data_IF_803994038727
#
_entry.id   IF_803994038727
#
_cell.length_a   1.000
_cell.length_b   1.000
_cell.length_c   1.000
_cell.angle_alpha   90.00
_cell.angle_beta   90.00
_cell.angle_gamma   90.00
#
_symmetry.space_group_name_H-M   'P 1'
#
loop_
_entity.id
_entity.type
_entity.pdbx_description
1 polymer ?
2 non-polymer ?
3 water ?
#
# COMPACT_ATOMS: atom_id res chain seq x y z
N UNK A 17 -16.99 20.35 -13.73
CA UNK A 17 -17.00 19.48 -14.90
C UNK A 17 -15.61 18.91 -15.11
N UNK A 18 -14.63 19.74 -14.79
CA UNK A 18 -13.23 19.33 -14.87
C UNK A 18 -12.94 18.16 -13.93
N UNK A 19 -13.44 18.22 -12.68
CA UNK A 19 -13.21 17.15 -11.72
C UNK A 19 -13.90 15.86 -12.16
N UNK A 20 -15.10 15.97 -12.73
CA UNK A 20 -15.81 14.80 -13.26
C UNK A 20 -15.01 14.12 -14.36
N UNK A 21 -14.37 14.90 -15.24
CA UNK A 21 -13.49 14.33 -16.24
C UNK A 21 -12.38 13.52 -15.58
N UNK A 22 -11.74 14.12 -14.56
CA UNK A 22 -10.59 13.45 -13.93
C UNK A 22 -10.99 12.17 -13.21
N UNK A 23 -12.19 12.17 -12.62
CA UNK A 23 -12.71 11.00 -11.92
C UNK A 23 -13.05 9.89 -12.91
N UNK A 24 -13.61 10.29 -14.06
CA UNK A 24 -13.95 9.32 -15.09
C UNK A 24 -12.67 8.73 -15.68
N UNK A 25 -11.69 9.58 -15.97
CA UNK A 25 -10.39 9.11 -16.46
C UNK A 25 -9.72 8.20 -15.45
N UNK A 26 -9.74 8.57 -14.16
CA UNK A 26 -9.17 7.72 -13.11
C UNK A 26 -9.82 6.33 -13.10
N UNK A 27 -11.15 6.28 -13.20
CA UNK A 27 -11.83 4.98 -13.35
C UNK A 27 -11.25 4.16 -14.52
N UNK A 28 -11.20 4.75 -15.71
CA UNK A 28 -10.72 3.97 -16.86
C UNK A 28 -9.28 3.52 -16.65
N UNK A 29 -8.43 4.40 -16.11
CA UNK A 29 -7.02 4.06 -15.96
C UNK A 29 -6.87 2.90 -14.97
N UNK A 30 -7.63 2.94 -13.88
CA UNK A 30 -7.60 1.83 -12.93
C UNK A 30 -8.16 0.55 -13.55
N UNK A 31 -9.13 0.64 -14.45
CA UNK A 31 -9.75 -0.56 -14.99
C UNK A 31 -8.99 -1.13 -16.19
N UNK A 32 -8.54 -0.27 -17.13
CA UNK A 32 -7.85 -0.74 -18.32
C UNK A 32 -6.34 -0.51 -18.28
N UNK A 33 -5.84 0.28 -17.34
CA UNK A 33 -4.45 0.68 -17.35
C UNK A 33 -4.24 2.00 -18.08
N UNK A 34 -3.07 2.60 -17.83
CA UNK A 34 -2.73 3.90 -18.42
C UNK A 34 -2.37 3.74 -19.90
N UNK A 35 -1.53 2.75 -20.24
CA UNK A 35 -1.18 2.47 -21.63
C UNK A 35 -2.40 2.02 -22.43
N UNK A 36 -3.29 1.26 -21.81
CA UNK A 36 -4.50 0.84 -22.51
C UNK A 36 -5.44 1.99 -22.84
N UNK A 37 -5.49 3.02 -21.99
CA UNK A 37 -6.51 4.04 -22.07
C UNK A 37 -6.08 5.21 -22.95
N UNK A 38 -6.97 5.61 -23.85
CA UNK A 38 -6.69 6.69 -24.79
C UNK A 38 -7.57 7.92 -24.52
N UNK A 39 -7.11 9.07 -25.03
CA UNK A 39 -7.86 10.29 -24.86
C UNK A 39 -9.21 10.19 -25.57
N UNK A 40 -9.25 9.46 -26.69
CA UNK A 40 -10.52 9.25 -27.38
C UNK A 40 -11.46 8.42 -26.51
N UNK A 41 -10.95 7.37 -25.87
CA UNK A 41 -11.81 6.58 -24.97
C UNK A 41 -12.29 7.41 -23.79
N UNK A 42 -11.42 8.28 -23.26
CA UNK A 42 -11.84 9.14 -22.17
C UNK A 42 -12.93 10.09 -22.61
N UNK A 43 -12.77 10.69 -23.80
CA UNK A 43 -13.80 11.59 -24.27
C UNK A 43 -15.14 10.86 -24.36
N UNK A 44 -15.15 9.66 -24.94
CA UNK A 44 -16.40 8.92 -25.06
C UNK A 44 -17.00 8.57 -23.71
N UNK A 45 -16.17 8.13 -22.76
CA UNK A 45 -16.69 7.81 -21.43
C UNK A 45 -17.27 9.03 -20.73
N UNK A 46 -16.76 10.23 -21.04
CA UNK A 46 -17.27 11.49 -20.51
C UNK A 46 -18.44 12.02 -21.33
N UNK A 47 -18.81 11.33 -22.41
CA UNK A 47 -19.83 11.81 -23.33
C UNK A 47 -19.51 13.21 -23.84
N UNK A 48 -18.25 13.43 -24.22
CA UNK A 48 -17.79 14.71 -24.73
C UNK A 48 -17.20 14.55 -26.13
N UNK A 49 -17.22 15.62 -26.92
CA UNK A 49 -16.44 15.61 -28.13
C UNK A 49 -14.96 15.64 -27.75
N UNK A 50 -14.12 15.16 -28.67
CA UNK A 50 -12.67 15.31 -28.50
C UNK A 50 -12.28 16.77 -28.33
N UNK A 51 -12.99 17.67 -29.04
CA UNK A 51 -12.72 19.09 -28.90
C UNK A 51 -13.02 19.57 -27.48
N UNK A 52 -14.13 19.09 -26.91
CA UNK A 52 -14.51 19.53 -25.58
C UNK A 52 -13.57 19.00 -24.53
N UNK A 53 -13.15 17.75 -24.66
CA UNK A 53 -12.10 17.22 -23.76
C UNK A 53 -10.82 18.02 -23.90
N UNK A 54 -10.39 18.25 -25.13
CA UNK A 54 -9.13 18.94 -25.39
C UNK A 54 -9.07 20.31 -24.73
N UNK A 55 -10.20 21.01 -24.63
CA UNK A 55 -10.23 22.30 -23.93
C UNK A 55 -9.75 22.18 -22.49
N UNK A 56 -10.00 21.05 -21.85
CA UNK A 56 -9.55 20.80 -20.47
C UNK A 56 -8.16 20.14 -20.40
N UNK A 57 -7.91 19.09 -21.19
CA UNK A 57 -6.70 18.28 -21.16
C UNK A 57 -6.27 17.93 -22.59
N UNK A 58 -5.00 18.15 -22.92
CA UNK A 58 -4.53 17.95 -24.30
C UNK A 58 -3.71 16.67 -24.54
N UNK A 59 -3.15 16.03 -23.53
CA UNK A 59 -2.43 14.78 -23.75
C UNK A 59 -2.43 13.98 -22.45
N UNK A 60 -1.82 12.78 -22.51
CA UNK A 60 -1.92 11.86 -21.39
C UNK A 60 -1.03 12.28 -20.24
N UNK A 61 0.15 12.85 -20.53
CA UNK A 61 0.99 13.41 -19.48
C UNK A 61 0.24 14.46 -18.67
N UNK A 62 -0.35 15.42 -19.36
CA UNK A 62 -1.14 16.44 -18.68
C UNK A 62 -2.24 15.80 -17.83
N UNK A 63 -2.94 14.81 -18.38
CA UNK A 63 -4.03 14.17 -17.65
C UNK A 63 -3.55 13.56 -16.35
N UNK A 64 -2.44 12.82 -16.40
CA UNK A 64 -1.94 12.14 -15.21
C UNK A 64 -1.59 13.13 -14.10
N UNK A 65 -0.82 14.18 -14.43
CA UNK A 65 -0.47 15.22 -13.45
C UNK A 65 -1.71 15.89 -12.89
N UNK A 66 -2.70 16.09 -13.74
CA UNK A 66 -3.95 16.69 -13.28
C UNK A 66 -4.63 15.79 -12.25
N UNK A 67 -4.69 14.49 -12.53
CA UNK A 67 -5.34 13.59 -11.58
C UNK A 67 -4.57 13.60 -10.27
N UNK A 68 -3.23 13.51 -10.33
CA UNK A 68 -2.44 13.49 -9.10
C UNK A 68 -2.58 14.80 -8.32
N UNK A 69 -2.60 15.95 -9.00
CA UNK A 69 -2.83 17.20 -8.28
C UNK A 69 -4.25 17.26 -7.70
N UNK A 70 -5.22 16.67 -8.40
CA UNK A 70 -6.58 16.62 -7.86
C UNK A 70 -6.59 15.78 -6.60
N UNK A 71 -5.82 14.68 -6.59
CA UNK A 71 -5.75 13.85 -5.41
C UNK A 71 -5.19 14.60 -4.22
N UNK A 72 -4.18 15.42 -4.45
CA UNK A 72 -3.67 16.19 -3.31
C UNK A 72 -4.63 17.29 -2.88
N UNK A 73 -5.37 17.88 -3.82
CA UNK A 73 -6.46 18.79 -3.49
C UNK A 73 -7.49 18.10 -2.61
N UNK A 74 -7.74 16.82 -2.87
CA UNK A 74 -8.72 16.10 -2.07
C UNK A 74 -8.21 15.89 -0.64
N UNK A 75 -6.91 15.57 -0.47
CA UNK A 75 -6.34 15.51 0.89
C UNK A 75 -6.59 16.83 1.65
N UNK A 76 -6.43 17.98 1.00
CA UNK A 76 -6.77 19.25 1.64
C UNK A 76 -8.27 19.34 1.95
N UNK A 77 -9.11 19.08 0.94
CA UNK A 77 -10.53 19.35 1.06
C UNK A 77 -11.24 18.36 1.96
N UNK A 78 -10.83 17.11 1.92
CA UNK A 78 -11.51 16.05 2.64
C UNK A 78 -10.83 15.65 3.92
N UNK A 79 -9.60 16.09 4.16
CA UNK A 79 -8.89 15.65 5.35
C UNK A 79 -8.34 16.86 6.13
N UNK A 80 -7.32 17.53 5.60
CA UNK A 80 -6.64 18.57 6.36
C UNK A 80 -7.55 19.71 6.80
N UNK A 81 -8.36 20.21 5.90
CA UNK A 81 -9.20 21.35 6.25
C UNK A 81 -10.19 20.98 7.34
N UNK A 82 -10.42 19.69 7.53
CA UNK A 82 -11.35 19.22 8.53
C UNK A 82 -10.71 19.01 9.88
N UNK A 83 -9.37 18.94 9.98
CA UNK A 83 -8.74 18.52 11.24
C UNK A 83 -7.67 19.50 11.70
N UNK A 84 -7.23 20.40 10.83
CA UNK A 84 -5.98 21.10 11.11
C UNK A 84 -6.09 22.03 12.32
N UNK A 85 -7.30 22.43 12.70
CA UNK A 85 -7.54 23.31 13.84
C UNK A 85 -7.70 22.56 15.16
N UNK A 86 -7.67 21.23 15.18
CA UNK A 86 -7.82 20.48 16.43
C UNK A 86 -6.51 20.62 17.21
N UNK A 87 -6.61 21.18 18.42
CA UNK A 87 -5.41 21.56 19.15
C UNK A 87 -4.75 20.38 19.82
N UNK A 88 -5.57 19.48 20.37
CA UNK A 88 -5.08 18.26 20.98
C UNK A 88 -4.56 17.32 19.89
N UNK A 89 -3.26 16.95 19.92
CA UNK A 89 -2.65 16.24 18.78
C UNK A 89 -3.09 14.80 18.62
N UNK A 90 -3.43 14.09 19.70
CA UNK A 90 -4.00 12.76 19.53
C UNK A 90 -5.43 12.84 18.99
N UNK A 91 -6.23 13.81 19.44
CA UNK A 91 -7.55 14.01 18.84
C UNK A 91 -7.42 14.35 17.37
N UNK A 92 -6.42 15.12 17.02
CA UNK A 92 -6.17 15.46 15.62
C UNK A 92 -5.81 14.22 14.78
N UNK A 93 -4.92 13.38 15.32
CA UNK A 93 -4.53 12.18 14.58
C UNK A 93 -5.72 11.23 14.43
N UNK A 94 -6.55 11.10 15.48
CA UNK A 94 -7.72 10.23 15.40
C UNK A 94 -8.72 10.71 14.35
N UNK A 95 -8.93 12.01 14.29
CA UNK A 95 -9.83 12.58 13.28
C UNK A 95 -9.22 12.48 11.89
N UNK A 96 -7.89 12.70 11.78
CA UNK A 96 -7.21 12.65 10.49
C UNK A 96 -7.29 11.25 9.90
N UNK A 97 -7.06 10.24 10.74
CA UNK A 97 -7.16 8.86 10.30
C UNK A 97 -8.56 8.52 9.81
N UNK A 98 -9.58 8.90 10.58
CA UNK A 98 -10.95 8.60 10.16
C UNK A 98 -11.27 9.28 8.82
N UNK A 99 -10.97 10.57 8.70
CA UNK A 99 -11.21 11.25 7.42
C UNK A 99 -10.43 10.63 6.27
N UNK A 100 -9.15 10.26 6.51
CA UNK A 100 -8.34 9.65 5.45
C UNK A 100 -8.92 8.30 4.99
N UNK A 101 -9.45 7.50 5.92
CA UNK A 101 -10.01 6.21 5.54
C UNK A 101 -11.24 6.42 4.66
N UNK A 102 -12.02 7.42 5.01
CA UNK A 102 -13.18 7.75 4.18
C UNK A 102 -12.73 8.22 2.78
N UNK A 103 -11.76 9.11 2.70
CA UNK A 103 -11.26 9.51 1.39
C UNK A 103 -10.81 8.32 0.52
N UNK A 104 -10.27 7.28 1.15
CA UNK A 104 -9.75 6.12 0.44
C UNK A 104 -10.86 5.22 -0.05
N UNK A 105 -12.03 5.24 0.62
CA UNK A 105 -13.06 4.24 0.41
C UNK A 105 -14.29 4.77 -0.28
N UNK A 106 -14.52 6.09 -0.26
CA UNK A 106 -15.70 6.64 -0.94
C UNK A 106 -15.63 6.36 -2.45
N UNK A 107 -16.72 5.88 -3.02
CA UNK A 107 -16.72 5.56 -4.42
C UNK A 107 -16.19 6.69 -5.32
N UNK A 108 -16.57 7.95 -5.02
CA UNK A 108 -16.21 9.02 -5.96
C UNK A 108 -14.74 9.40 -5.91
N UNK A 109 -14.02 9.14 -4.81
CA UNK A 109 -12.65 9.59 -4.68
C UNK A 109 -11.62 8.46 -4.78
N UNK A 110 -12.04 7.20 -4.71
CA UNK A 110 -11.09 6.12 -4.44
C UNK A 110 -10.08 5.91 -5.57
N UNK A 111 -10.48 6.06 -6.84
CA UNK A 111 -9.53 5.78 -7.91
C UNK A 111 -8.56 6.91 -8.12
N UNK A 112 -8.99 8.17 -7.94
CA UNK A 112 -8.06 9.31 -7.94
C UNK A 112 -6.93 9.05 -6.93
N UNK A 113 -7.27 8.57 -5.74
CA UNK A 113 -6.26 8.42 -4.71
C UNK A 113 -5.35 7.23 -5.03
N UNK A 114 -5.91 6.16 -5.59
CA UNK A 114 -5.08 5.03 -6.01
C UNK A 114 -4.02 5.50 -7.01
N UNK A 115 -4.42 6.32 -7.97
CA UNK A 115 -3.46 6.75 -8.99
C UNK A 115 -2.38 7.63 -8.38
N UNK A 116 -2.76 8.45 -7.40
CA UNK A 116 -1.82 9.30 -6.68
C UNK A 116 -0.61 8.52 -6.15
N UNK A 117 -0.84 7.30 -5.68
CA UNK A 117 0.23 6.54 -5.04
C UNK A 117 0.64 5.30 -5.84
N UNK A 118 0.00 5.06 -6.98
CA UNK A 118 0.37 3.97 -7.88
C UNK A 118 0.87 4.51 -9.22
N UNK A 124 9.16 14.09 -13.91
CA UNK A 124 10.53 14.56 -13.82
C UNK A 124 10.63 15.75 -12.91
N UNK A 125 10.35 16.96 -13.45
CA UNK A 125 10.02 18.10 -12.61
C UNK A 125 8.60 18.01 -12.08
N UNK A 126 7.69 17.40 -12.84
CA UNK A 126 6.32 17.19 -12.36
C UNK A 126 6.31 16.23 -11.18
N UNK A 127 7.17 15.21 -11.24
CA UNK A 127 7.32 14.27 -10.13
C UNK A 127 7.72 14.99 -8.84
N UNK A 128 8.55 16.03 -8.96
CA UNK A 128 8.95 16.74 -7.74
C UNK A 128 7.84 17.66 -7.23
N UNK A 129 7.00 18.21 -8.10
CA UNK A 129 5.93 19.07 -7.64
C UNK A 129 4.90 18.27 -6.83
N UNK A 130 4.53 17.08 -7.32
CA UNK A 130 3.63 16.20 -6.57
C UNK A 130 4.34 15.68 -5.33
N UNK A 131 5.62 15.30 -5.44
CA UNK A 131 6.34 14.81 -4.27
C UNK A 131 6.35 15.84 -3.15
N UNK A 132 6.52 17.10 -3.51
CA UNK A 132 6.52 18.17 -2.49
C UNK A 132 5.16 18.29 -1.83
N UNK A 133 4.09 18.12 -2.61
CA UNK A 133 2.77 18.17 -2.00
C UNK A 133 2.57 16.97 -1.07
N UNK A 134 2.96 15.79 -1.52
CA UNK A 134 2.82 14.62 -0.65
C UNK A 134 3.57 14.83 0.66
N UNK A 135 4.73 15.47 0.60
CA UNK A 135 5.55 15.60 1.80
C UNK A 135 4.93 16.55 2.81
N UNK A 136 4.15 17.54 2.36
CA UNK A 136 3.44 18.40 3.30
C UNK A 136 2.46 17.61 4.16
N UNK A 137 1.80 16.61 3.60
CA UNK A 137 0.93 15.75 4.41
C UNK A 137 1.72 14.94 5.42
N UNK A 138 2.81 14.30 4.99
CA UNK A 138 3.65 13.54 5.90
C UNK A 138 4.17 14.44 7.02
N UNK A 139 4.58 15.67 6.68
CA UNK A 139 5.06 16.61 7.70
C UNK A 139 3.99 16.87 8.75
N UNK A 140 2.75 17.05 8.30
CA UNK A 140 1.64 17.26 9.20
C UNK A 140 1.48 16.09 10.15
N UNK A 141 1.51 14.86 9.62
CA UNK A 141 1.40 13.70 10.51
C UNK A 141 2.58 13.64 11.48
N UNK A 142 3.80 13.92 11.00
CA UNK A 142 4.97 13.86 11.88
C UNK A 142 4.87 14.88 13.01
N UNK A 143 4.42 16.10 12.72
CA UNK A 143 4.27 17.10 13.78
C UNK A 143 3.26 16.65 14.82
N UNK A 144 2.14 16.06 14.39
CA UNK A 144 1.16 15.56 15.37
C UNK A 144 1.71 14.41 16.20
N UNK A 145 2.39 13.46 15.57
CA UNK A 145 3.01 12.39 16.34
C UNK A 145 4.01 12.96 17.35
N UNK A 146 4.83 13.94 16.95
CA UNK A 146 5.77 14.58 17.86
C UNK A 146 5.10 15.19 19.08
N UNK A 147 4.07 15.99 18.86
CA UNK A 147 3.33 16.66 19.92
C UNK A 147 2.64 15.67 20.85
N UNK A 148 1.94 14.68 20.27
CA UNK A 148 1.27 13.69 21.08
C UNK A 148 2.22 12.87 21.93
N UNK A 149 3.41 12.49 21.38
CA UNK A 149 4.39 11.73 22.15
C UNK A 149 4.97 12.59 23.28
N UNK A 150 5.40 13.80 22.98
CA UNK A 150 5.97 14.66 24.02
C UNK A 150 4.98 14.91 25.15
N UNK A 151 3.69 14.99 24.83
CA UNK A 151 2.66 15.32 25.80
C UNK A 151 2.11 14.07 26.49
N UNK A 152 2.66 12.90 26.19
CA UNK A 152 2.22 11.66 26.81
C UNK A 152 0.81 11.24 26.46
N UNK A 153 0.29 11.66 25.30
CA UNK A 153 -1.03 11.25 24.86
C UNK A 153 -1.00 10.01 23.95
N UNK A 154 0.18 9.59 23.50
CA UNK A 154 0.40 8.33 22.80
C UNK A 154 1.71 7.76 23.32
N UNK A 155 1.82 6.46 23.23
CA UNK A 155 3.09 5.79 23.56
C UNK A 155 4.21 6.35 22.68
N UNK A 156 5.44 6.52 23.21
CA UNK A 156 6.50 7.11 22.38
C UNK A 156 6.76 6.32 21.11
N UNK A 157 6.99 7.06 20.02
CA UNK A 157 7.28 6.49 18.70
C UNK A 157 8.04 7.54 17.91
N UNK A 158 8.96 7.08 17.06
CA UNK A 158 9.62 7.98 16.12
C UNK A 158 8.56 8.56 15.20
N UNK A 159 8.49 9.90 15.05
CA UNK A 159 7.36 10.48 14.30
C UNK A 159 7.25 10.02 12.85
N UNK A 160 8.39 9.72 12.19
CA UNK A 160 8.35 9.21 10.82
C UNK A 160 7.78 7.80 10.80
N UNK A 161 8.17 6.96 11.76
CA UNK A 161 7.57 5.64 11.91
C UNK A 161 6.06 5.78 12.10
N UNK A 162 5.66 6.63 13.05
CA UNK A 162 4.23 6.88 13.29
C UNK A 162 3.54 7.27 12.00
N UNK A 163 4.11 8.24 11.29
CA UNK A 163 3.49 8.77 10.07
C UNK A 163 3.29 7.70 9.01
N UNK A 164 4.35 6.94 8.68
CA UNK A 164 4.21 5.98 7.61
C UNK A 164 3.51 4.69 8.07
N UNK A 165 3.42 4.41 9.36
CA UNK A 165 2.56 3.31 9.80
C UNK A 165 1.11 3.66 9.54
N UNK A 166 0.74 4.86 9.96
CA UNK A 166 -0.55 5.47 9.67
C UNK A 166 -0.85 5.41 8.17
N UNK A 167 0.07 5.93 7.36
CA UNK A 167 -0.16 5.98 5.92
C UNK A 167 -0.32 4.59 5.31
N UNK A 168 0.56 3.64 5.66
CA UNK A 168 0.42 2.29 5.12
C UNK A 168 -0.91 1.66 5.52
N UNK A 169 -1.24 1.71 6.80
CA UNK A 169 -2.54 1.17 7.23
C UNK A 169 -3.67 1.70 6.38
N UNK A 170 -3.67 3.01 6.13
CA UNK A 170 -4.87 3.63 5.55
C UNK A 170 -4.88 3.49 4.04
N UNK A 171 -3.75 3.71 3.38
CA UNK A 171 -3.76 3.70 1.93
C UNK A 171 -3.95 2.28 1.39
N UNK A 172 -3.49 1.26 2.11
CA UNK A 172 -3.60 -0.12 1.67
C UNK A 172 -5.03 -0.66 1.71
N UNK A 173 -5.97 0.08 2.35
CA UNK A 173 -7.37 -0.34 2.43
C UNK A 173 -7.99 -0.60 1.05
N UNK A 174 -7.56 0.14 0.02
CA UNK A 174 -8.14 -0.10 -1.30
C UNK A 174 -7.91 -1.51 -1.81
N UNK A 175 -6.85 -2.20 -1.35
CA UNK A 175 -6.55 -3.57 -1.78
C UNK A 175 -7.58 -4.58 -1.29
N UNK A 176 -8.32 -4.30 -0.23
CA UNK A 176 -9.17 -5.31 0.37
C UNK A 176 -10.57 -4.83 0.71
N UNK A 177 -10.83 -3.56 0.67
CA UNK A 177 -12.17 -3.09 1.01
C UNK A 177 -13.11 -3.27 -0.16
N UNK A 178 -14.37 -3.60 0.17
CA UNK A 178 -15.54 -3.58 -0.71
C UNK A 178 -16.73 -3.12 0.12
N UNK A 179 -17.70 -2.42 -0.48
CA UNK A 179 -18.79 -1.81 0.29
C UNK A 179 -19.85 -2.79 0.72
N UNK A 180 -19.73 -4.05 0.30
CA UNK A 180 -20.60 -5.12 0.76
C UNK A 180 -19.84 -6.18 1.54
N UNK A 181 -18.64 -5.86 2.01
CA UNK A 181 -17.91 -6.75 2.87
C UNK A 181 -18.48 -6.82 4.26
N UNK A 182 -17.87 -7.71 5.04
CA UNK A 182 -18.33 -7.93 6.41
C UNK A 182 -18.21 -6.67 7.25
N UNK A 183 -17.08 -5.97 7.16
CA UNK A 183 -16.84 -4.75 7.91
C UNK A 183 -17.20 -3.51 7.07
N UNK A 184 -17.95 -2.58 7.66
CA UNK A 184 -18.21 -1.29 7.05
C UNK A 184 -16.97 -0.40 7.16
N UNK A 185 -17.01 0.71 6.45
CA UNK A 185 -15.96 1.67 6.50
C UNK A 185 -15.80 2.20 7.93
N UNK A 186 -16.93 2.48 8.57
CA UNK A 186 -16.90 3.00 9.94
C UNK A 186 -16.34 1.98 10.92
N UNK A 187 -16.66 0.69 10.75
CA UNK A 187 -16.10 -0.32 11.63
C UNK A 187 -14.58 -0.40 11.46
N UNK A 188 -14.11 -0.24 10.21
CA UNK A 188 -12.66 -0.29 9.94
C UNK A 188 -12.00 0.92 10.59
N UNK A 189 -12.61 2.10 10.46
CA UNK A 189 -12.01 3.28 11.08
C UNK A 189 -12.05 3.19 12.60
N UNK A 190 -13.17 2.74 13.16
CA UNK A 190 -13.25 2.64 14.61
C UNK A 190 -12.13 1.75 15.12
N UNK A 191 -11.87 0.66 14.40
CA UNK A 191 -10.90 -0.32 14.81
C UNK A 191 -9.46 0.13 14.65
N UNK A 192 -9.17 0.78 13.52
CA UNK A 192 -7.80 1.24 13.25
C UNK A 192 -7.40 2.34 14.24
N UNK A 193 -8.31 3.28 14.49
CA UNK A 193 -8.03 4.36 15.40
C UNK A 193 -7.83 3.81 16.79
N UNK A 194 -8.63 2.80 17.14
CA UNK A 194 -8.52 2.18 18.46
C UNK A 194 -7.19 1.49 18.65
N UNK A 195 -6.61 0.96 17.57
CA UNK A 195 -5.30 0.28 17.63
C UNK A 195 -4.16 1.28 17.81
N UNK A 196 -4.12 2.30 16.96
CA UNK A 196 -2.98 3.21 16.99
C UNK A 196 -3.11 4.27 18.07
N UNK A 197 -4.32 4.73 18.36
CA UNK A 197 -4.55 5.88 19.22
C UNK A 197 -5.57 5.56 20.32
N UNK A 198 -5.34 4.51 21.10
CA UNK A 198 -6.23 4.22 22.21
C UNK A 198 -6.07 5.25 23.31
N UNK A 199 -6.98 5.31 24.28
CA UNK A 199 -6.69 6.06 25.50
C UNK A 199 -5.38 5.61 26.12
N UNK A 200 -4.55 6.59 26.47
CA UNK A 200 -3.23 6.32 27.00
C UNK A 200 -2.85 7.39 28.02
N UNK B 16 17.99 -23.66 -11.39
CA UNK B 16 18.77 -22.46 -11.13
C UNK B 16 18.56 -21.41 -12.23
N UNK B 17 18.51 -21.85 -13.49
CA UNK B 17 18.30 -20.92 -14.59
C UNK B 17 16.89 -20.34 -14.56
N UNK B 18 15.91 -21.10 -14.08
CA UNK B 18 14.52 -20.65 -14.09
C UNK B 18 14.28 -19.58 -13.04
N UNK B 19 14.70 -19.83 -11.80
CA UNK B 19 14.50 -18.83 -10.75
C UNK B 19 15.21 -17.52 -11.11
N UNK B 20 16.37 -17.63 -11.76
CA UNK B 20 17.08 -16.44 -12.21
C UNK B 20 16.25 -15.67 -13.24
N UNK B 21 15.52 -16.38 -14.10
CA UNK B 21 14.68 -15.68 -15.04
C UNK B 21 13.58 -14.92 -14.29
N UNK B 22 12.98 -15.54 -13.27
CA UNK B 22 11.89 -14.86 -12.57
C UNK B 22 12.39 -13.63 -11.86
N UNK B 23 13.57 -13.71 -11.25
CA UNK B 23 14.14 -12.58 -10.53
C UNK B 23 14.44 -11.42 -11.47
N UNK B 24 15.03 -11.72 -12.62
CA UNK B 24 15.33 -10.68 -13.60
C UNK B 24 14.07 -10.04 -14.14
N UNK B 25 13.09 -10.87 -14.55
CA UNK B 25 11.83 -10.32 -15.03
C UNK B 25 11.16 -9.43 -13.98
N UNK B 26 11.18 -9.86 -12.73
CA UNK B 26 10.53 -9.13 -11.65
C UNK B 26 11.17 -7.76 -11.46
N UNK B 27 12.50 -7.71 -11.50
CA UNK B 27 13.20 -6.43 -11.39
C UNK B 27 12.77 -5.48 -12.52
N UNK B 28 12.65 -5.99 -13.74
CA UNK B 28 12.27 -5.14 -14.87
C UNK B 28 10.82 -4.71 -14.73
N UNK B 29 9.95 -5.62 -14.31
CA UNK B 29 8.55 -5.27 -14.17
C UNK B 29 8.38 -4.22 -13.09
N UNK B 30 9.19 -4.27 -12.04
CA UNK B 30 9.03 -3.28 -10.98
C UNK B 30 9.53 -1.92 -11.42
N UNK B 31 10.56 -1.89 -12.26
CA UNK B 31 11.14 -0.62 -12.70
C UNK B 31 10.18 0.16 -13.60
N UNK B 32 9.62 -0.50 -14.62
CA UNK B 32 8.79 0.18 -15.62
C UNK B 32 7.38 -0.39 -15.74
N UNK B 33 6.98 -1.29 -14.84
CA UNK B 33 5.63 -1.82 -14.83
C UNK B 33 5.40 -2.92 -15.84
N UNK B 34 4.27 -3.62 -15.63
CA UNK B 34 3.95 -4.80 -16.45
C UNK B 34 3.74 -4.43 -17.91
N UNK B 35 2.89 -3.43 -18.19
CA UNK B 35 2.60 -3.08 -19.58
C UNK B 35 3.86 -2.65 -20.30
N UNK B 36 4.74 -1.94 -19.60
CA UNK B 36 5.94 -1.38 -20.22
C UNK B 36 7.16 -2.28 -20.17
N UNK B 37 6.98 -3.59 -20.15
CA UNK B 37 8.08 -4.54 -20.22
C UNK B 37 7.77 -5.59 -21.28
N UNK B 38 8.69 -5.77 -22.22
CA UNK B 38 8.52 -6.75 -23.29
C UNK B 38 9.25 -8.05 -22.97
N UNK B 39 8.79 -9.13 -23.59
CA UNK B 39 9.47 -10.41 -23.46
C UNK B 39 10.85 -10.36 -24.09
N UNK B 40 11.04 -9.57 -25.16
CA UNK B 40 12.37 -9.38 -25.71
C UNK B 40 13.28 -8.67 -24.70
N UNK B 41 12.77 -7.65 -24.01
CA UNK B 41 13.54 -6.99 -22.94
C UNK B 41 13.94 -7.99 -21.86
N UNK B 42 13.00 -8.82 -21.42
CA UNK B 42 13.27 -9.82 -20.40
C UNK B 42 14.32 -10.82 -20.91
N UNK B 43 14.17 -11.31 -22.15
CA UNK B 43 15.15 -12.26 -22.68
C UNK B 43 16.56 -11.68 -22.68
N UNK B 44 16.71 -10.46 -23.19
CA UNK B 44 18.06 -9.89 -23.28
C UNK B 44 18.64 -9.67 -21.89
N UNK B 45 17.81 -9.20 -20.96
CA UNK B 45 18.25 -9.06 -19.57
C UNK B 45 18.70 -10.39 -18.97
N UNK B 46 18.18 -11.51 -19.46
CA UNK B 46 18.61 -12.84 -18.99
C UNK B 46 19.72 -13.43 -19.84
N UNK B 47 20.28 -12.66 -20.77
CA UNK B 47 21.35 -13.15 -21.65
C UNK B 47 20.91 -14.39 -22.42
N UNK B 48 19.68 -14.35 -22.94
CA UNK B 48 19.08 -15.41 -23.75
C UNK B 48 18.42 -14.84 -24.99
N UNK B 49 18.18 -15.72 -25.96
CA UNK B 49 17.34 -15.36 -27.08
C UNK B 49 15.87 -15.40 -26.65
N UNK B 50 15.01 -14.74 -27.41
CA UNK B 50 13.59 -14.82 -27.07
C UNK B 50 13.09 -16.26 -27.18
N UNK B 51 13.65 -17.02 -28.12
CA UNK B 51 13.28 -18.43 -28.22
C UNK B 51 13.71 -19.17 -26.96
N UNK B 52 14.92 -18.90 -26.47
CA UNK B 52 15.36 -19.49 -25.21
C UNK B 52 14.44 -19.17 -24.05
N UNK B 53 13.99 -17.93 -23.96
CA UNK B 53 13.07 -17.57 -22.88
C UNK B 53 11.79 -18.41 -22.95
N UNK B 54 11.21 -18.54 -24.15
CA UNK B 54 9.96 -19.29 -24.25
C UNK B 54 10.13 -20.79 -24.04
N UNK B 55 11.35 -21.33 -24.04
CA UNK B 55 11.53 -22.69 -23.55
C UNK B 55 11.10 -22.82 -22.11
N UNK B 56 11.33 -21.80 -21.30
CA UNK B 56 11.04 -21.87 -19.88
C UNK B 56 9.65 -21.34 -19.52
N UNK B 57 9.10 -20.39 -20.27
CA UNK B 57 7.83 -19.72 -19.93
C UNK B 57 6.95 -19.63 -21.17
N UNK B 58 5.64 -19.73 -20.98
CA UNK B 58 4.71 -19.84 -22.11
C UNK B 58 4.33 -18.49 -22.70
N UNK B 59 4.18 -17.48 -21.86
CA UNK B 59 3.86 -16.13 -22.29
C UNK B 59 4.02 -15.22 -21.08
N UNK B 60 3.63 -13.96 -21.26
CA UNK B 60 3.81 -12.97 -20.19
C UNK B 60 2.88 -13.25 -19.02
N UNK B 61 1.65 -13.65 -19.30
CA UNK B 61 0.69 -13.89 -18.24
C UNK B 61 1.13 -15.05 -17.37
N UNK B 62 1.69 -16.12 -17.98
CA UNK B 62 2.20 -17.21 -17.18
C UNK B 62 3.45 -16.81 -16.43
N UNK B 63 4.27 -15.94 -17.02
CA UNK B 63 5.47 -15.47 -16.33
C UNK B 63 5.10 -14.79 -15.03
N UNK B 64 4.09 -13.91 -15.09
CA UNK B 64 3.64 -13.22 -13.88
C UNK B 64 3.16 -14.22 -12.85
N UNK B 65 2.34 -15.20 -13.28
CA UNK B 65 1.88 -16.22 -12.35
C UNK B 65 3.06 -16.92 -11.69
N UNK B 66 4.07 -17.27 -12.50
CA UNK B 66 5.24 -17.99 -11.98
C UNK B 66 5.99 -17.13 -10.96
N UNK B 67 6.15 -15.85 -11.27
CA UNK B 67 6.81 -14.94 -10.32
C UNK B 67 6.06 -14.92 -9.01
N UNK B 68 4.74 -14.76 -9.05
CA UNK B 68 3.97 -14.66 -7.82
C UNK B 68 4.04 -15.96 -7.02
N UNK B 69 3.97 -17.11 -7.69
CA UNK B 69 4.06 -18.37 -6.97
C UNK B 69 5.43 -18.57 -6.34
N UNK B 70 6.47 -18.20 -7.06
CA UNK B 70 7.82 -18.23 -6.49
C UNK B 70 7.90 -17.30 -5.30
N UNK B 71 7.22 -16.15 -5.38
CA UNK B 71 7.20 -15.22 -4.26
C UNK B 71 6.60 -15.84 -3.01
N UNK B 72 5.44 -16.48 -3.16
CA UNK B 72 4.81 -17.14 -2.03
C UNK B 72 5.71 -18.20 -1.45
N UNK B 73 6.39 -18.98 -2.30
CA UNK B 73 7.32 -19.98 -1.78
C UNK B 73 8.37 -19.33 -0.90
N UNK B 74 9.06 -18.31 -1.43
CA UNK B 74 10.08 -17.58 -0.68
C UNK B 74 9.55 -17.06 0.64
N UNK B 75 8.35 -16.47 0.63
CA UNK B 75 7.78 -15.94 1.84
C UNK B 75 7.53 -17.04 2.87
N UNK B 76 6.88 -18.13 2.47
CA UNK B 76 6.65 -19.25 3.39
C UNK B 76 7.98 -19.76 3.97
N UNK B 77 9.02 -19.80 3.14
CA UNK B 77 10.31 -20.30 3.63
C UNK B 77 10.94 -19.31 4.62
N UNK B 78 10.84 -18.01 4.35
CA UNK B 78 11.65 -17.06 5.11
C UNK B 78 10.87 -16.31 6.19
N UNK B 79 9.55 -16.45 6.23
CA UNK B 79 8.70 -15.76 7.22
C UNK B 79 7.81 -16.78 7.90
N UNK B 80 6.95 -17.46 7.17
CA UNK B 80 5.99 -18.32 7.85
C UNK B 80 6.67 -19.53 8.51
N UNK B 81 7.61 -20.18 7.79
CA UNK B 81 8.29 -21.36 8.34
C UNK B 81 8.88 -21.07 9.70
N UNK B 82 9.44 -19.88 9.87
CA UNK B 82 10.13 -19.48 11.10
C UNK B 82 9.19 -19.12 12.25
N UNK B 83 7.91 -18.83 12.03
CA UNK B 83 7.08 -18.31 13.11
C UNK B 83 5.89 -19.20 13.43
N UNK B 84 5.55 -20.16 12.57
CA UNK B 84 4.32 -20.90 12.75
C UNK B 84 4.33 -21.80 13.98
N UNK B 85 5.49 -22.05 14.58
CA UNK B 85 5.59 -22.91 15.76
C UNK B 85 5.69 -22.12 17.07
N UNK B 86 5.64 -20.79 17.03
CA UNK B 86 5.58 -19.98 18.25
C UNK B 86 4.17 -20.08 18.86
N UNK B 87 4.09 -20.62 20.09
CA UNK B 87 2.77 -20.89 20.66
C UNK B 87 2.06 -19.62 21.16
N UNK B 88 2.77 -18.70 21.77
CA UNK B 88 2.17 -17.48 22.30
C UNK B 88 1.76 -16.59 21.13
N UNK B 89 0.48 -16.24 20.97
CA UNK B 89 0.09 -15.56 19.72
C UNK B 89 0.65 -14.16 19.57
N UNK B 90 0.89 -13.41 20.66
CA UNK B 90 1.45 -12.07 20.47
C UNK B 90 2.95 -12.17 20.17
N UNK B 91 3.67 -13.11 20.79
CA UNK B 91 5.04 -13.37 20.35
C UNK B 91 5.07 -13.79 18.88
N UNK B 92 4.11 -14.64 18.47
CA UNK B 92 4.05 -15.08 17.08
C UNK B 92 3.83 -13.90 16.13
N UNK B 93 2.88 -13.02 16.47
CA UNK B 93 2.66 -11.81 15.67
C UNK B 93 3.90 -10.93 15.62
N UNK B 94 4.55 -10.70 16.77
CA UNK B 94 5.70 -9.81 16.81
C UNK B 94 6.85 -10.33 15.95
N UNK B 95 7.10 -11.62 16.00
CA UNK B 95 8.16 -12.21 15.19
C UNK B 95 7.79 -12.15 13.71
N UNK B 96 6.51 -12.40 13.43
CA UNK B 96 6.07 -12.41 12.05
C UNK B 96 6.21 -11.03 11.44
N UNK B 97 5.80 -10.01 12.19
CA UNK B 97 5.90 -8.65 11.68
C UNK B 97 7.34 -8.24 11.47
N UNK B 98 8.23 -8.63 12.40
CA UNK B 98 9.64 -8.28 12.25
C UNK B 98 10.24 -8.99 11.03
N UNK B 99 9.92 -10.26 10.86
CA UNK B 99 10.41 -11.01 9.70
C UNK B 99 9.88 -10.43 8.39
N UNK B 100 8.60 -10.02 8.36
CA UNK B 100 8.04 -9.44 7.13
C UNK B 100 8.72 -8.11 6.81
N UNK B 101 9.02 -7.31 7.83
CA UNK B 101 9.63 -6.00 7.58
C UNK B 101 11.02 -6.23 7.04
N UNK B 102 11.76 -7.11 7.67
CA UNK B 102 13.15 -7.28 7.25
C UNK B 102 13.20 -7.95 5.88
N UNK B 103 12.22 -8.79 5.54
CA UNK B 103 12.14 -9.34 4.19
C UNK B 103 12.08 -8.22 3.15
N UNK B 104 11.34 -7.16 3.47
CA UNK B 104 11.09 -6.09 2.52
C UNK B 104 12.32 -5.22 2.37
N UNK B 105 13.06 -5.03 3.45
CA UNK B 105 14.19 -4.10 3.44
C UNK B 105 15.53 -4.79 3.19
N UNK B 106 15.65 -6.07 3.51
CA UNK B 106 16.91 -6.79 3.39
C UNK B 106 16.85 -7.99 2.44
N UNK B 107 15.70 -8.32 1.91
CA UNK B 107 15.52 -9.57 1.21
C UNK B 107 16.25 -9.62 -0.11
N UNK B 108 16.45 -10.84 -0.58
CA UNK B 108 17.23 -11.08 -1.78
C UNK B 108 16.39 -11.09 -3.03
N UNK B 109 15.07 -10.98 -2.89
CA UNK B 109 14.12 -11.10 -4.01
C UNK B 109 13.03 -10.05 -3.84
N UNK B 110 13.42 -8.80 -3.60
CA UNK B 110 12.44 -7.81 -3.16
C UNK B 110 11.38 -7.57 -4.22
N UNK B 111 11.79 -7.59 -5.48
CA UNK B 111 10.90 -7.28 -6.58
C UNK B 111 9.94 -8.42 -6.84
N UNK B 112 10.37 -9.65 -6.59
CA UNK B 112 9.44 -10.78 -6.61
C UNK B 112 8.35 -10.58 -5.58
N UNK B 113 8.73 -10.20 -4.36
CA UNK B 113 7.74 -10.00 -3.29
C UNK B 113 6.80 -8.84 -3.62
N UNK B 114 7.32 -7.75 -4.18
CA UNK B 114 6.47 -6.62 -4.55
C UNK B 114 5.39 -7.06 -5.54
N UNK B 115 5.78 -7.83 -6.56
CA UNK B 115 4.79 -8.27 -7.54
C UNK B 115 3.75 -9.15 -6.89
N UNK B 116 4.13 -9.89 -5.85
CA UNK B 116 3.22 -10.86 -5.27
C UNK B 116 2.05 -10.16 -4.61
N UNK B 117 2.29 -9.02 -3.96
CA UNK B 117 1.22 -8.31 -3.29
C UNK B 117 0.72 -7.10 -4.07
N UNK B 118 1.34 -6.76 -5.20
CA UNK B 118 0.84 -5.62 -6.00
C UNK B 118 0.19 -6.11 -7.29
N UNK B 126 -5.71 -18.85 -12.67
CA UNK B 126 -4.45 -18.62 -11.99
C UNK B 126 -4.62 -17.61 -10.87
N UNK B 127 -5.42 -16.57 -11.16
CA UNK B 127 -5.84 -15.63 -10.13
C UNK B 127 -6.32 -16.37 -8.89
N UNK B 128 -7.16 -17.39 -9.09
CA UNK B 128 -7.78 -18.04 -7.94
C UNK B 128 -6.76 -18.84 -7.15
N UNK B 129 -5.74 -19.36 -7.84
CA UNK B 129 -4.72 -20.18 -7.21
C UNK B 129 -3.84 -19.33 -6.30
N UNK B 130 -3.39 -18.18 -6.79
CA UNK B 130 -2.57 -17.31 -5.96
C UNK B 130 -3.41 -16.69 -4.84
N UNK B 131 -4.62 -16.22 -5.17
CA UNK B 131 -5.50 -15.67 -4.14
C UNK B 131 -5.64 -16.64 -2.97
N UNK B 132 -5.92 -17.92 -3.26
CA UNK B 132 -6.03 -18.89 -2.19
C UNK B 132 -4.73 -19.04 -1.39
N UNK B 133 -3.58 -18.90 -2.05
CA UNK B 133 -2.32 -18.96 -1.31
C UNK B 133 -2.16 -17.73 -0.42
N UNK B 134 -2.49 -16.56 -0.95
CA UNK B 134 -2.42 -15.35 -0.14
C UNK B 134 -3.38 -15.39 1.03
N UNK B 135 -4.56 -15.99 0.86
CA UNK B 135 -5.52 -16.09 1.95
C UNK B 135 -4.98 -16.93 3.10
N UNK B 136 -4.09 -17.88 2.83
CA UNK B 136 -3.49 -18.64 3.92
C UNK B 136 -2.75 -17.74 4.89
N UNK B 137 -2.10 -16.69 4.37
CA UNK B 137 -1.40 -15.77 5.29
C UNK B 137 -2.39 -14.92 6.05
N UNK B 138 -3.44 -14.43 5.38
CA UNK B 138 -4.44 -13.62 6.08
C UNK B 138 -5.12 -14.44 7.17
N UNK B 139 -5.48 -15.70 6.85
CA UNK B 139 -6.03 -16.62 7.85
C UNK B 139 -5.11 -16.75 9.05
N UNK B 140 -3.79 -16.89 8.80
CA UNK B 140 -2.80 -17.04 9.86
C UNK B 140 -2.78 -15.82 10.78
N UNK B 141 -2.78 -14.62 10.20
CA UNK B 141 -2.76 -13.41 11.01
C UNK B 141 -4.06 -13.24 11.79
N UNK B 142 -5.20 -13.49 11.14
CA UNK B 142 -6.45 -13.32 11.84
C UNK B 142 -6.54 -14.28 13.03
N UNK B 143 -6.02 -15.51 12.84
CA UNK B 143 -6.05 -16.49 13.93
C UNK B 143 -5.23 -15.99 15.10
N UNK B 144 -4.10 -15.38 14.83
CA UNK B 144 -3.26 -14.95 15.92
C UNK B 144 -3.82 -13.74 16.64
N UNK B 145 -4.36 -12.75 15.90
CA UNK B 145 -5.03 -11.60 16.52
C UNK B 145 -6.19 -12.06 17.37
N UNK B 146 -6.94 -13.04 16.88
CA UNK B 146 -8.04 -13.62 17.65
C UNK B 146 -7.54 -14.22 18.95
N UNK B 147 -6.52 -15.08 18.87
CA UNK B 147 -5.98 -15.72 20.07
C UNK B 147 -5.39 -14.69 21.02
N UNK B 148 -4.65 -13.71 20.51
CA UNK B 148 -4.03 -12.68 21.35
C UNK B 148 -5.08 -11.83 22.06
N UNK B 149 -6.12 -11.45 21.34
CA UNK B 149 -7.18 -10.67 21.93
C UNK B 149 -7.87 -11.46 23.03
N UNK B 150 -8.26 -12.70 22.73
CA UNK B 150 -8.93 -13.56 23.70
C UNK B 150 -8.10 -13.78 24.95
N UNK B 151 -6.77 -13.91 24.80
CA UNK B 151 -5.92 -14.19 25.94
C UNK B 151 -5.48 -12.94 26.68
N UNK B 152 -5.94 -11.76 26.28
CA UNK B 152 -5.62 -10.54 26.99
C UNK B 152 -4.21 -10.06 26.76
N UNK B 153 -3.61 -10.44 25.63
CA UNK B 153 -2.23 -10.05 25.32
C UNK B 153 -2.16 -8.84 24.41
N UNK B 154 -3.25 -8.50 23.76
CA UNK B 154 -3.39 -7.26 23.01
C UNK B 154 -4.73 -6.63 23.35
N UNK B 155 -4.79 -5.30 23.18
CA UNK B 155 -6.07 -4.60 23.27
C UNK B 155 -7.04 -5.23 22.29
N UNK B 156 -8.28 -5.49 22.68
CA UNK B 156 -9.20 -6.16 21.77
C UNK B 156 -9.30 -5.40 20.45
N UNK B 157 -9.43 -6.17 19.38
CA UNK B 157 -9.63 -5.63 18.04
C UNK B 157 -10.26 -6.72 17.20
N UNK B 158 -10.96 -6.33 16.16
CA UNK B 158 -11.47 -7.29 15.21
C UNK B 158 -10.29 -7.93 14.49
N UNK B 159 -10.23 -9.27 14.36
CA UNK B 159 -9.01 -9.88 13.79
C UNK B 159 -8.67 -9.46 12.39
N UNK B 160 -9.68 -9.22 11.56
CA UNK B 160 -9.42 -8.74 10.21
C UNK B 160 -8.83 -7.32 10.20
N UNK B 161 -9.40 -6.41 11.01
CA UNK B 161 -8.81 -5.07 11.17
C UNK B 161 -7.35 -5.18 11.58
N UNK B 162 -7.06 -6.08 12.54
CA UNK B 162 -5.68 -6.26 12.95
C UNK B 162 -4.77 -6.76 11.84
N UNK B 163 -5.16 -7.85 11.16
CA UNK B 163 -4.41 -8.42 10.05
C UNK B 163 -4.12 -7.39 8.96
N UNK B 164 -5.14 -6.65 8.55
CA UNK B 164 -4.93 -5.73 7.45
C UNK B 164 -4.25 -4.45 7.86
N UNK B 165 -4.27 -4.10 9.13
CA UNK B 165 -3.45 -2.97 9.60
C UNK B 165 -1.98 -3.39 9.57
N UNK B 166 -1.74 -4.58 10.09
CA UNK B 166 -0.41 -5.21 10.01
C UNK B 166 0.09 -5.22 8.56
N UNK B 167 -0.68 -5.80 7.64
CA UNK B 167 -0.23 -5.93 6.26
C UNK B 167 -0.05 -4.56 5.60
N UNK B 168 -0.96 -3.60 5.84
CA UNK B 168 -0.75 -2.28 5.26
C UNK B 168 0.49 -1.58 5.77
N UNK B 169 0.81 -1.73 7.06
CA UNK B 169 2.00 -1.07 7.56
C UNK B 169 3.24 -1.67 6.89
N UNK B 170 3.30 -3.00 6.77
CA UNK B 170 4.52 -3.64 6.25
C UNK B 170 4.60 -3.50 4.74
N UNK B 171 3.48 -3.70 4.02
CA UNK B 171 3.55 -3.79 2.57
C UNK B 171 3.71 -2.43 1.90
N UNK B 172 3.43 -1.34 2.62
CA UNK B 172 3.67 0.01 2.12
C UNK B 172 5.16 0.41 2.17
N UNK B 173 5.97 -0.25 3.01
CA UNK B 173 7.34 0.19 3.27
C UNK B 173 8.05 0.49 1.97
N UNK B 174 7.93 -0.39 0.95
CA UNK B 174 8.78 -0.25 -0.24
C UNK B 174 8.51 1.06 -0.97
N UNK B 175 7.38 1.69 -0.72
CA UNK B 175 7.03 2.93 -1.39
C UNK B 175 7.74 4.15 -0.83
N UNK B 176 8.23 4.08 0.41
CA UNK B 176 8.77 5.27 1.07
C UNK B 176 10.20 5.08 1.59
N UNK B 177 10.53 3.85 2.00
CA UNK B 177 11.77 3.66 2.74
C UNK B 177 12.97 3.89 1.82
N UNK B 178 13.89 4.77 2.26
CA UNK B 178 15.16 5.02 1.56
C UNK B 178 16.30 4.53 2.43
N UNK B 179 17.09 3.54 2.00
CA UNK B 179 18.12 3.01 2.89
C UNK B 179 19.16 4.03 3.29
N UNK B 180 19.41 5.03 2.45
CA UNK B 180 20.44 6.02 2.76
C UNK B 180 19.90 7.13 3.66
N UNK B 181 18.66 7.01 4.12
CA UNK B 181 18.02 8.03 4.92
C UNK B 181 18.35 7.91 6.40
N UNK B 182 17.65 8.73 7.18
CA UNK B 182 17.92 8.83 8.62
C UNK B 182 17.62 7.54 9.33
N UNK B 183 16.43 7.01 9.08
CA UNK B 183 15.93 5.86 9.80
C UNK B 183 16.60 4.61 9.28
N UNK B 184 16.95 3.71 10.19
CA UNK B 184 17.44 2.40 9.78
C UNK B 184 16.27 1.41 9.72
N UNK B 185 16.46 0.34 8.96
CA UNK B 185 15.41 -0.68 8.91
C UNK B 185 15.21 -1.36 10.26
N UNK B 186 16.26 -1.51 11.08
CA UNK B 186 16.01 -2.05 12.42
C UNK B 186 15.15 -1.11 13.26
N UNK B 187 15.35 0.21 13.13
CA UNK B 187 14.53 1.16 13.88
C UNK B 187 13.08 1.09 13.42
N UNK B 188 12.85 0.88 12.12
CA UNK B 188 11.49 0.78 11.61
C UNK B 188 10.80 -0.46 12.16
N UNK B 189 11.51 -1.59 12.14
CA UNK B 189 10.98 -2.83 12.70
C UNK B 189 10.67 -2.66 14.17
N UNK B 190 11.62 -2.11 14.94
CA UNK B 190 11.37 -1.93 16.35
C UNK B 190 10.16 -1.04 16.59
N UNK B 191 10.05 0.06 15.84
CA UNK B 191 8.99 1.04 16.08
C UNK B 191 7.61 0.51 15.73
N UNK B 192 7.49 -0.04 14.52
CA UNK B 192 6.26 -0.70 14.07
C UNK B 192 5.75 -1.79 15.02
N UNK B 193 6.61 -2.76 15.36
CA UNK B 193 6.20 -3.80 16.29
C UNK B 193 5.74 -3.21 17.61
N UNK B 194 6.48 -2.19 18.11
CA UNK B 194 6.12 -1.58 19.37
C UNK B 194 4.82 -0.84 19.30
N UNK B 195 4.43 -0.40 18.11
CA UNK B 195 3.18 0.33 17.96
C UNK B 195 1.98 -0.60 18.05
N UNK B 196 2.01 -1.71 17.30
CA UNK B 196 0.86 -2.61 17.28
C UNK B 196 0.86 -3.57 18.45
N UNK B 197 2.03 -3.90 18.99
CA UNK B 197 2.14 -4.99 19.98
C UNK B 197 2.98 -4.58 21.18
N UNK B 198 2.61 -3.50 21.84
CA UNK B 198 3.33 -3.11 23.04
C UNK B 198 3.02 -4.06 24.17
N UNK B 199 3.89 -4.13 25.18
CA UNK B 199 3.48 -4.75 26.45
C UNK B 199 2.06 -4.34 26.82
N UNK B 200 1.22 -5.34 27.08
CA UNK B 200 -0.18 -5.09 27.40
C UNK B 200 -0.66 -6.09 28.46
#
# INVERSE_FOLDING_TARGET
GSHMTNTGGRKPDEGERYRAILETAARLICDRGYEGTSMQEIAAACRMTKAGLYHHIQNKEQLLFAIMNYGMDLFEEQVLSRVQDIANPVERLRACMRHNILLVTRGWSKEVIIILHEHATLTGETRAFIDARKKKYVDFLEEAFSQASQQGLIRPVDPTVGAFSFLGMVLWIYKWFKPDGRLTDEQIADGMVGMLFPPFAAAGDTAGQAGPSPLRMVPSVSATGTDSEDA
GSHMTNTGGRKPDEGERYRAILETAARLICDRGYEGTSMQEIAAACRMTKAGLYHHIQNKEQLLFAIMNYGMDLFEEQVLSRVQDIANPVERLRACMRHNILLVTRGWSKEVIIILHEHATLTGETRAFIDARKKKYVDFLEEAFSQASQQGLIRPVDPTVGAFSFLGMVLWIYKWFKPDGRLTDEQIADGMVGMLFPPFAAAGDTAGQAGPSPLRMVPSVSATGTDSEDA
#
